data_IF_176524872062
#
_entry.id   IF_176524872062
#
_cell.length_a   1.000
_cell.length_b   1.000
_cell.length_c   1.000
_cell.angle_alpha   90.00
_cell.angle_beta   90.00
_cell.angle_gamma   90.00
#
_symmetry.space_group_name_H-M   'P 1'
#
loop_
_entity.id
_entity.type
_entity.pdbx_description
1 polymer ?
#
# COMPACT_ATOMS: atom_id res chain seq x y z
N UNK A 1 -1.36 2.49 -6.63
CA UNK A 1 -1.58 1.33 -7.78
C UNK A 1 -2.81 1.97 -8.94
N UNK A 2 -4.01 2.06 -8.18
CA UNK A 2 -4.82 2.39 -8.77
C UNK A 2 -4.88 3.58 -9.80
N UNK A 3 -4.27 5.09 -9.12
CA UNK A 3 -3.68 5.88 -9.34
C UNK A 3 -2.89 5.85 -10.94
N UNK A 4 -2.01 5.28 -10.52
CA UNK A 4 -0.82 4.35 -11.59
C UNK A 4 -1.33 3.93 -12.43
N UNK A 5 -2.23 3.19 -12.53
CA UNK A 5 -2.81 2.16 -13.49
C UNK A 5 -3.97 3.13 -14.00
N UNK A 6 -3.95 4.17 -13.87
CA UNK A 6 -4.96 4.49 -14.59
C UNK A 6 -6.89 4.63 -14.45
N UNK A 7 -6.90 3.68 -13.00
CA UNK A 7 -8.47 2.96 -13.05
C UNK A 7 -8.80 4.35 -12.11
N UNK A 8 -8.83 5.02 -11.35
CA UNK A 8 -9.02 6.21 -10.84
C UNK A 8 -8.37 7.17 -10.91
N UNK A 9 -9.01 8.60 -10.53
CA UNK A 9 -8.58 9.56 -10.43
C UNK A 9 -8.62 10.43 -9.25
N UNK A 10 -8.20 11.49 -9.12
CA UNK A 10 -8.96 12.50 -7.85
C UNK A 10 -10.56 12.85 -7.83
N UNK A 11 -11.11 12.67 -9.07
CA UNK A 11 -12.74 13.29 -9.11
C UNK A 11 -13.40 11.64 -8.61
N UNK A 12 -13.05 10.57 -8.82
CA UNK A 12 -13.17 9.18 -8.68
C UNK A 12 -13.82 9.32 -7.20
N UNK A 13 -15.33 8.85 -7.24
CA UNK A 13 -16.19 8.73 -6.02
C UNK A 13 -17.08 7.69 -6.20
N UNK A 14 -17.50 6.80 -5.38
CA UNK A 14 -18.01 5.78 -4.58
C UNK A 14 -19.41 5.98 -3.84
N UNK A 15 -20.25 5.60 -3.84
CA UNK A 15 -21.48 5.82 -2.69
C UNK A 15 -21.32 4.64 -1.77
N UNK A 16 -21.07 4.89 -0.59
CA UNK A 16 -20.93 4.12 0.44
C UNK A 16 -22.30 4.07 1.25
N UNK A 17 -22.99 2.81 1.27
CA UNK A 17 -24.25 2.48 2.05
C UNK A 17 -23.80 1.64 3.06
N UNK A 18 -23.36 1.59 3.33
CA UNK A 18 -22.40 0.55 4.81
C UNK A 18 -22.20 -0.66 4.34
N UNK A 19 -22.44 -0.85 3.45
CA UNK A 19 -22.09 -2.58 2.34
C UNK A 19 -21.72 -2.32 1.00
N UNK A 20 -21.16 -3.61 0.62
CA UNK A 20 -21.13 -4.04 -0.88
C UNK A 20 -21.86 -4.98 -0.88
N UNK A 21 -22.42 -5.15 -2.26
CA UNK A 21 -22.78 -6.68 -2.48
C UNK A 21 -22.00 -6.99 -3.74
N UNK A 22 -21.96 -8.92 -3.53
CA UNK A 22 -21.08 -9.12 -5.13
C UNK A 22 -21.12 -10.84 -4.85
N UNK A 23 -22.00 -11.12 -5.90
CA UNK A 23 -22.36 -12.67 -5.82
C UNK A 23 -23.16 -13.35 -4.91
N UNK A 24 -23.91 -12.68 -4.26
CA UNK A 24 -24.76 -12.95 -3.15
C UNK A 24 -23.98 -12.91 -1.46
N UNK A 25 -22.63 -12.57 -1.70
CA UNK A 25 -21.65 -12.37 -0.39
C UNK A 25 -21.94 -10.77 0.17
N UNK A 26 -22.27 -10.42 1.19
CA UNK A 26 -22.09 -9.25 1.53
C UNK A 26 -20.81 -8.50 2.56
N UNK A 27 -20.12 -7.56 1.83
CA UNK A 27 -19.14 -7.13 2.01
C UNK A 27 -19.34 -5.59 2.83
N UNK A 28 -19.03 -5.59 4.66
CA UNK A 28 -19.47 -4.09 5.31
C UNK A 28 -18.27 -3.13 5.54
N UNK A 29 -19.06 -1.84 4.96
CA UNK A 29 -18.26 -1.37 5.65
C UNK A 29 -18.34 -0.94 7.01
N UNK A 30 -17.09 -0.94 8.20
CA UNK A 30 -17.38 0.33 9.84
C UNK A 30 -18.54 0.83 9.69
N UNK A 31 -18.65 1.59 8.68
CA UNK A 31 -19.70 2.45 9.24
C UNK A 31 -21.28 2.19 8.72
N UNK A 32 -22.15 1.41 9.23
CA UNK A 32 -23.33 0.81 9.28
C UNK A 32 -24.04 1.33 8.53
N UNK A 33 -24.21 2.71 8.92
CA UNK A 33 -24.97 3.90 8.01
C UNK A 33 -24.92 4.39 6.61
N UNK A 34 -23.51 4.03 6.14
CA UNK A 34 -22.31 3.88 4.97
C UNK A 34 -21.93 5.94 5.60
N UNK A 35 -21.33 6.15 4.21
CA UNK A 35 -20.42 7.17 4.17
C UNK A 35 -20.90 8.45 3.63
N UNK A 36 -21.73 8.01 2.22
CA UNK A 36 -22.75 8.75 1.16
C UNK A 36 -21.63 8.52 0.26
N UNK A 37 -21.50 9.55 -0.93
CA UNK A 37 -20.58 10.01 -1.63
C UNK A 37 -19.04 10.29 -1.01
N UNK A 38 -17.89 9.13 -1.71
CA UNK A 38 -16.81 9.34 -0.81
C UNK A 38 -15.27 9.30 -2.00
N UNK A 39 -14.80 10.54 -2.18
CA UNK A 39 -13.90 10.38 -2.89
C UNK A 39 -12.66 9.88 -2.63
N UNK A 40 -11.73 9.47 -2.69
CA UNK A 40 -10.25 9.34 -2.67
C UNK A 40 -9.67 10.28 -1.05
N UNK A 41 -9.89 11.44 -1.21
CA UNK A 41 -9.39 12.22 0.23
C UNK A 41 -10.45 11.28 1.30
N UNK A 42 -11.28 11.45 0.95
CA UNK A 42 -12.31 11.15 2.13
C UNK A 42 -12.72 9.93 2.53
N UNK A 43 -12.38 9.07 1.57
CA UNK A 43 -12.55 7.72 1.97
C UNK A 43 -10.97 7.67 3.07
N UNK A 44 -9.99 7.75 2.68
CA UNK A 44 -9.12 7.66 3.42
C UNK A 44 -8.65 8.62 4.81
N UNK A 45 -9.57 9.17 4.46
CA UNK A 45 -9.73 10.02 5.89
C UNK A 45 -10.66 9.55 6.88
N UNK A 46 -11.79 8.89 6.12
CA UNK A 46 -12.69 7.96 7.36
C UNK A 46 -12.83 6.46 6.92
N UNK A 47 -11.54 6.29 6.63
CA UNK A 47 -11.31 4.56 6.37
C UNK A 47 -12.21 3.79 5.86
N UNK A 48 -13.04 4.64 4.64
CA UNK A 48 -14.03 3.93 4.38
C UNK A 48 -13.74 2.65 2.84
N UNK A 49 -14.49 1.05 3.80
CA UNK A 49 -13.97 0.02 3.05
C UNK A 49 -14.41 -0.22 1.56
N UNK A 50 -16.27 0.79 2.05
CA UNK A 50 -16.45 0.08 0.32
C UNK A 50 -16.16 0.93 -0.77
N UNK A 51 -15.19 1.94 -0.31
CA UNK A 51 -14.74 2.87 -1.45
C UNK A 51 -13.04 2.11 -2.50
N UNK A 52 -13.04 1.15 -1.05
CA UNK A 52 -11.76 0.27 -1.54
C UNK A 52 -11.63 -0.72 -1.98
N UNK A 53 -12.69 -1.23 -1.30
CA UNK A 53 -13.13 -2.67 -2.70
C UNK A 53 -13.73 -2.37 -3.88
N UNK A 54 -14.12 -0.95 -3.67
CA UNK A 54 -14.98 -0.56 -5.29
C UNK A 54 -13.30 -0.27 -6.65
N UNK A 55 -12.50 -0.18 -5.64
CA UNK A 55 -11.06 0.35 -6.09
C UNK A 55 -10.70 -1.15 -6.43
N UNK A 56 -10.15 -1.64 -5.66
CA UNK A 56 -9.95 -3.55 -5.66
C UNK A 56 -10.29 -3.78 -6.78
N UNK A 57 -11.76 -3.79 -6.49
CA UNK A 57 -12.26 -4.56 -7.62
C UNK A 57 -12.25 -4.07 -9.23
N UNK A 58 -11.64 -3.24 -9.32
CA UNK A 58 -11.64 -2.58 -10.60
C UNK A 58 -10.16 -2.60 -11.00
N UNK A 59 -9.38 -2.44 -9.68
CA UNK A 59 -7.99 -2.85 -10.24
C UNK A 59 -7.77 -4.48 -10.23
N UNK A 60 -7.69 -5.37 -9.68
CA UNK A 60 -7.70 -6.77 -9.54
C UNK A 60 -6.49 -6.63 -8.66
N UNK A 61 -6.17 -7.93 -7.66
CA UNK A 61 -5.07 -8.43 -6.75
C UNK A 61 -3.71 -8.34 -7.57
N UNK A 62 -3.59 -9.09 -9.11
CA UNK A 62 -2.77 -9.41 -9.00
C UNK A 62 -1.71 -7.87 -9.45
N UNK A 63 -2.02 -6.84 -9.64
CA UNK A 63 -1.67 -5.36 -9.83
C UNK A 63 -1.74 -4.82 -8.83
N UNK A 64 -2.30 -4.83 -7.69
CA UNK A 64 -2.21 -4.78 -6.15
C UNK A 64 -0.85 -5.98 -5.74
N UNK A 65 -1.14 -6.73 -6.09
CA UNK A 65 0.42 -7.86 -5.98
C UNK A 65 1.70 -6.89 -6.54
N UNK A 66 1.66 -6.00 -7.80
CA UNK A 66 2.76 -5.22 -8.49
C UNK A 66 3.33 -4.28 -7.34
N UNK A 67 2.33 -3.31 -7.28
CA UNK A 67 2.14 -2.80 -6.09
C UNK A 67 3.06 -2.85 -4.56
N UNK A 68 2.62 -4.15 -4.51
CA UNK A 68 2.68 -4.62 -3.25
C UNK A 68 4.84 -4.49 -3.12
N UNK A 69 5.04 -5.36 -3.95
CA UNK A 69 6.72 -5.62 -4.37
C UNK A 69 7.32 -4.72 -4.38
N UNK A 70 6.78 -3.83 -4.82
CA UNK A 70 7.46 -2.59 -5.26
C UNK A 70 7.72 -1.91 -3.62
N UNK A 71 7.08 -1.57 -3.08
CA UNK A 71 6.98 -1.47 -1.77
C UNK A 71 7.20 -2.46 -0.11
N UNK A 72 8.17 -3.65 -1.13
CA UNK A 72 8.80 -4.19 0.32
C UNK A 72 7.71 -5.33 0.70
N UNK A 73 6.38 -5.20 0.71
CA UNK A 73 5.69 -6.49 1.23
C UNK A 73 5.28 -7.56 0.44
N UNK A 74 5.46 -8.37 1.47
CA UNK A 74 5.54 -9.77 0.98
C UNK A 74 6.69 -10.39 0.62
N UNK A 75 7.86 -9.64 0.99
CA UNK A 75 9.37 -10.02 0.30
C UNK A 75 10.27 -9.52 1.61
N UNK A 76 11.27 -10.27 1.62
CA UNK A 76 12.68 -10.00 2.40
C UNK A 76 12.81 -8.85 2.17
N UNK A 77 13.33 -7.73 3.21
CA UNK A 77 13.59 -5.94 2.70
C UNK A 77 14.87 -6.02 3.77
N UNK A 78 15.40 -6.90 4.16
CA UNK A 78 16.78 -6.33 5.51
C UNK A 78 17.96 -7.11 4.80
N UNK A 79 18.18 -8.27 3.15
CA UNK A 79 19.24 -8.06 2.77
C UNK A 79 19.48 -9.81 3.62
N UNK A 80 20.78 -9.72 3.11
CA UNK A 80 21.39 -10.90 4.15
C UNK A 80 22.20 -10.82 4.86
N UNK A 81 21.83 -9.65 5.88
CA UNK A 81 22.13 -9.20 7.08
C UNK A 81 21.17 -10.19 8.29
N UNK A 82 20.11 -10.95 7.76
CA UNK A 82 19.28 -11.31 8.72
C UNK A 82 18.30 -12.69 7.70
N UNK A 83 19.20 -14.03 8.26
CA UNK A 83 18.95 -15.15 7.50
C UNK A 83 17.39 -15.58 7.80
N UNK A 84 17.22 -15.54 8.78
CA UNK A 84 15.35 -15.74 9.56
C UNK A 84 14.51 -14.55 9.33
N UNK A 85 15.40 -13.53 8.41
CA UNK A 85 13.55 -12.85 7.99
C UNK A 85 12.25 -13.43 7.36
N UNK A 86 11.15 -13.26 7.75
CA UNK A 86 10.20 -13.72 7.39
C UNK A 86 9.85 -12.98 6.31
N UNK A 87 9.48 -13.22 5.62
CA UNK A 87 9.05 -12.55 3.93
C UNK A 87 7.83 -11.87 4.35
N UNK A 88 6.83 -12.26 4.95
CA UNK A 88 5.40 -12.22 5.25
C UNK A 88 4.65 -12.66 3.64
N UNK A 89 3.58 -12.45 3.35
CA UNK A 89 2.57 -12.50 2.41
C UNK A 89 2.07 -11.68 1.67
N UNK A 90 2.19 -11.66 0.21
CA UNK A 90 0.63 -10.95 -0.76
C UNK A 90 0.66 -11.94 -1.45
N UNK A 91 -0.79 -11.61 -1.10
CA UNK A 91 -1.29 -12.78 -2.37
C UNK A 91 -1.40 -12.19 -3.89
N UNK A 92 -1.65 -13.07 -4.64
CA UNK A 92 -2.13 -13.33 -6.32
C UNK A 92 -2.78 -14.13 -6.78
N UNK A 93 -3.02 -14.47 -7.60
CA UNK A 93 -3.71 -15.14 -8.59
C UNK A 93 -3.30 -16.73 -8.78
N UNK A 94 -1.47 -16.34 -8.93
CA UNK A 94 -1.16 -17.38 -8.96
C UNK A 94 -0.29 -18.17 -8.02
N UNK A 95 -0.23 -17.35 -6.52
CA UNK A 95 0.70 -17.68 -5.81
C UNK A 95 -1.09 -18.53 -4.82
N UNK A 96 -2.62 -18.13 -4.92
CA UNK A 96 -3.43 -18.74 -4.57
C UNK A 96 -3.23 -20.50 -5.47
N UNK A 97 -3.07 -20.51 -7.24
CA UNK A 97 -3.05 -21.88 -7.25
C UNK A 97 -2.27 -22.73 -6.86
N UNK A 98 -0.67 -22.11 -6.83
CA UNK A 98 0.55 -22.70 -6.66
C UNK A 98 0.26 -23.20 -4.81
N UNK A 99 -0.31 -22.16 -3.91
CA UNK A 99 0.00 -23.10 -2.49
C UNK A 99 -1.36 -23.45 -2.18
N UNK A 100 -2.07 -23.03 -2.51
CA UNK A 100 -4.01 -23.85 -2.38
C UNK A 100 -4.57 -24.91 -2.92
N UNK A 101 -3.82 -24.52 -4.60
CA UNK A 101 -4.44 -25.50 -5.76
C UNK A 101 -5.85 -25.14 -6.05
N UNK A 102 -6.32 -23.61 -5.86
CA UNK A 102 -7.61 -23.42 -6.09
C UNK A 102 -7.57 -21.97 -6.52
N UNK A 103 -8.79 -21.47 -7.46
CA UNK A 103 -8.72 -20.59 -8.07
C UNK A 103 -9.14 -19.35 -7.64
N UNK A 104 -8.87 -18.52 -8.24
CA UNK A 104 -8.74 -16.98 -7.18
C UNK A 104 -10.20 -16.61 -7.46
N UNK A 105 -11.28 -15.83 -6.25
CA UNK A 105 -12.04 -15.62 -6.07
C UNK A 105 -12.34 -13.65 -5.97
N UNK A 106 -13.20 -13.11 -6.99
CA UNK A 106 -13.22 -11.98 -6.75
C UNK A 106 -13.38 -11.05 -5.02
N UNK A 107 -14.23 -11.98 -4.45
CA UNK A 107 -14.11 -11.61 -3.43
C UNK A 107 -13.12 -11.28 -2.36
N UNK A 108 -12.27 -12.06 -2.38
CA UNK A 108 -10.64 -11.89 -2.03
C UNK A 108 -9.92 -10.66 -2.34
N UNK A 109 -10.27 -10.67 -3.45
CA UNK A 109 -9.90 -9.19 -4.20
C UNK A 109 -10.27 -8.26 -3.15
N UNK A 110 -11.72 -8.25 -3.24
CA UNK A 110 -12.12 -6.67 -1.84
C UNK A 110 -11.42 -6.94 -1.15
N UNK A 111 -11.44 -8.40 -0.33
CA UNK A 111 -10.53 -8.15 1.52
C UNK A 111 -9.01 -7.89 1.32
N UNK A 112 -8.57 -8.81 0.13
CA UNK A 112 -7.22 -8.10 0.19
C UNK A 112 -6.85 -6.77 0.00
N UNK A 113 -7.91 -5.75 -0.64
CA UNK A 113 -7.80 -4.11 -1.33
C UNK A 113 -7.86 -3.84 0.35
N UNK A 114 -7.92 -3.89 1.24
CA UNK A 114 -8.20 -2.93 2.55
C UNK A 114 -6.96 -4.07 3.28
N UNK A 115 -6.31 -4.27 3.32
CA UNK A 115 -4.98 -5.45 3.53
C UNK A 115 -5.67 -6.56 4.15
N UNK A 116 -6.47 -7.10 4.28
CA UNK A 116 -6.94 -8.45 4.90
C UNK A 116 -7.02 -9.47 4.18
N UNK A 117 -7.91 -10.74 4.51
CA UNK A 117 -7.53 -12.40 3.98
C UNK A 117 -6.21 -12.66 4.42
N UNK A 118 -5.37 -13.27 2.86
CA UNK A 118 -3.97 -13.75 2.85
C UNK A 118 -3.31 -13.06 3.15
N UNK A 119 -3.18 -11.44 3.13
CA UNK A 119 -2.30 -10.59 3.63
C UNK A 119 -1.10 -10.83 4.70
N UNK A 120 -0.09 -10.97 4.17
CA UNK A 120 0.80 -10.90 5.90
C UNK A 120 1.60 -9.83 5.79
N UNK A 121 2.10 -9.22 7.16
CA UNK A 121 3.16 -7.96 6.53
C UNK A 121 3.99 -8.33 7.74
N UNK A 122 5.25 -7.84 8.23
CA UNK A 122 5.85 -7.36 9.23
C UNK A 122 5.81 -6.47 9.14
N UNK A 123 6.43 -5.75 10.80
CA UNK A 123 6.14 -4.42 11.00
C UNK A 123 7.48 -3.72 9.83
N UNK A 124 8.48 -4.50 10.22
CA UNK A 124 9.26 -3.74 9.12
C UNK A 124 9.23 -3.41 7.41
N UNK A 125 8.40 -4.09 7.08
CA UNK A 125 8.19 -4.04 5.82
C UNK A 125 7.05 -2.70 5.96
N UNK A 126 5.78 -2.59 6.50
CA UNK A 126 5.03 -1.16 6.99
C UNK A 126 5.89 -0.01 7.22
N UNK A 127 6.89 -0.19 8.08
CA UNK A 127 7.83 0.80 8.19
C UNK A 127 8.67 1.13 6.67
N UNK A 128 8.75 0.35 6.07
CA UNK A 128 9.57 0.88 4.98
C UNK A 128 8.23 1.65 4.18
N UNK A 129 7.38 0.52 3.63
CA UNK A 129 6.21 1.21 2.91
C UNK A 129 6.15 2.69 3.21
N UNK A 130 6.06 2.93 4.74
CA UNK A 130 5.38 4.34 5.25
C UNK A 130 6.50 5.52 4.69
N UNK A 131 7.67 4.76 5.20
CA UNK A 131 9.35 5.44 5.15
C UNK A 131 9.56 5.61 3.14
N UNK A 132 8.85 5.13 2.42
CA UNK A 132 8.76 5.42 0.95
C UNK A 132 7.96 6.19 0.75
N UNK A 133 6.60 6.48 0.98
CA UNK A 133 5.49 7.20 1.10
C UNK A 133 5.94 8.11 1.08
N UNK A 134 6.22 8.83 2.49
CA UNK A 134 6.91 9.84 3.07
C UNK A 134 8.22 10.76 2.33
N UNK A 135 8.81 9.35 1.97
CA UNK A 135 10.16 10.52 1.12
C UNK A 135 9.74 10.64 -0.38
N UNK A 136 8.54 10.60 -0.80
CA UNK A 136 8.16 11.06 -2.17
C UNK A 136 7.98 9.78 -2.73
N UNK A 137 8.31 8.59 -2.58
CA UNK A 137 8.30 7.66 -3.55
C UNK A 137 9.35 6.80 -3.99
N UNK A 138 10.93 7.25 -3.23
CA UNK A 138 11.81 6.90 -3.46
C UNK A 138 12.37 5.17 -2.94
N UNK A 139 12.83 4.53 -3.35
CA UNK A 139 12.74 3.08 -3.29
C UNK A 139 14.00 3.35 -1.69
N UNK A 140 13.94 2.61 -0.87
CA UNK A 140 14.92 2.53 0.46
C UNK A 140 15.52 1.28 0.71
N UNK A 141 16.65 1.30 0.80
CA UNK A 141 17.14 -0.29 1.00
C UNK A 141 17.76 0.09 2.86
N UNK A 142 17.13 -0.72 3.65
CA UNK A 142 16.99 -0.75 4.88
C UNK A 142 18.20 -1.36 5.41
N UNK A 143 18.69 -0.63 6.72
CA UNK A 143 19.66 -0.69 7.56
C UNK A 143 19.61 -0.97 8.88
N UNK A 144 20.29 -2.18 9.27
CA UNK A 144 20.02 -2.49 10.87
C UNK A 144 21.13 -1.98 12.01
N UNK A 145 22.54 -2.30 10.87
CA UNK A 145 23.46 -2.01 11.57
C UNK A 145 24.11 -0.49 10.80
N UNK A 146 24.39 0.28 11.63
CA UNK A 146 25.33 1.63 11.25
C UNK A 146 26.82 0.87 11.35
N UNK A 147 27.62 1.78 10.53
CA UNK A 147 28.89 1.91 11.48
C UNK A 147 28.91 2.79 12.51
N UNK A 148 29.23 2.93 13.64
CA UNK A 148 29.66 3.45 14.66
C UNK A 148 29.41 4.72 15.43
N UNK A 149 28.28 5.24 14.92
CA UNK A 149 28.05 6.61 15.33
C UNK A 149 26.74 6.99 15.09
N UNK A 150 26.05 7.21 16.44
CA UNK A 150 24.35 7.32 16.39
C UNK A 150 24.31 8.99 15.76
N UNK A 151 23.69 8.90 14.51
CA UNK A 151 23.57 9.68 13.65
C UNK A 151 22.52 10.88 14.41
N UNK A 152 22.82 11.94 14.82
CA UNK A 152 22.50 13.02 15.26
C UNK A 152 21.01 13.59 14.61
N UNK A 153 19.89 14.05 14.93
CA UNK A 153 18.73 14.53 14.24
C UNK A 153 19.52 15.49 13.40
N UNK A 154 20.70 16.35 13.25
CA UNK A 154 20.98 17.58 12.45
C UNK A 154 21.38 16.54 11.37
N UNK A 155 22.84 15.66 11.39
CA UNK A 155 22.89 14.46 10.43
C UNK A 155 21.46 14.01 9.45
N UNK A 156 20.73 13.56 10.61
CA UNK A 156 19.62 13.10 9.68
C UNK A 156 18.81 13.91 8.62
N UNK A 157 19.00 15.35 9.03
CA UNK A 157 18.20 16.40 8.35
C UNK A 157 19.04 16.36 7.16
N UNK A 158 20.25 16.72 7.54
CA UNK A 158 21.27 17.23 6.51
C UNK A 158 21.61 15.71 5.08
N UNK A 159 21.32 14.14 5.68
CA UNK A 159 21.14 13.44 5.05
C UNK A 159 19.59 13.11 4.20
N UNK A 160 18.75 13.53 4.34
CA UNK A 160 17.79 13.54 3.68
C UNK A 160 17.73 14.69 2.87
N UNK A 161 18.08 15.92 3.17
CA UNK A 161 18.30 17.05 2.77
C UNK A 161 19.22 16.93 1.30
N UNK A 162 20.34 15.90 1.59
CA UNK A 162 21.43 16.23 0.54
C UNK A 162 20.97 14.57 -0.54
N UNK A 163 20.16 13.83 0.02
CA UNK A 163 19.94 12.60 -0.46
C UNK A 163 18.82 13.00 -1.73
N UNK A 164 17.77 14.20 -1.31
CA UNK A 164 17.06 14.98 -2.84
C UNK A 164 17.66 15.52 -3.45
N UNK A 165 18.61 16.26 -2.74
CA UNK A 165 19.86 16.95 -4.25
C UNK A 165 20.44 15.66 -4.91
N UNK A 166 20.87 14.67 -4.73
CA UNK A 166 21.65 13.32 -5.19
C UNK A 166 21.44 12.95 -6.30
N UNK A 167 19.91 12.83 -6.81
CA UNK A 167 19.27 11.91 -7.83
C UNK A 167 19.85 10.84 -7.79
N UNK A 168 19.93 10.10 -7.09
CA UNK A 168 20.84 8.52 -6.84
C UNK A 168 19.73 7.69 -6.55
N UNK A 169 18.30 8.28 -6.07
CA UNK A 169 16.97 7.24 -5.32
C UNK A 169 16.44 6.73 -6.68
N UNK A 170 16.50 5.86 -6.65
CA UNK A 170 15.45 5.17 -7.49
C UNK A 170 13.89 5.46 -7.62
N UNK A 171 13.18 5.95 -8.70
CA UNK A 171 11.42 6.25 -7.78
C UNK A 171 10.62 4.82 -8.59
N UNK A 172 10.11 4.55 -7.72
CA UNK A 172 8.83 3.39 -7.31
C UNK A 172 8.03 3.76 -8.38
N UNK A 173 7.58 4.83 -8.70
CA UNK A 173 6.86 5.09 -9.88
C UNK A 173 7.38 6.39 -10.44
N UNK A 174 6.69 6.08 -11.74
CA UNK A 174 7.66 7.05 -12.93
C UNK A 174 5.95 8.33 -12.77
N UNK A 175 4.88 8.31 -12.09
CA UNK A 175 4.73 9.34 -12.21
C UNK A 175 4.59 9.57 -10.54
N UNK A 176 5.80 10.61 -10.11
CA UNK A 176 5.46 11.37 -8.54
C UNK A 176 4.38 12.02 -7.99
N UNK A 177 3.48 12.58 -9.43
CA UNK A 177 2.51 13.19 -8.76
C UNK A 177 1.40 12.19 -8.37
N UNK A 178 1.29 10.82 -8.46
CA UNK A 178 0.80 9.70 -7.32
C UNK A 178 0.79 9.51 -5.73
N UNK A 179 2.21 9.99 -6.28
CA UNK A 179 2.57 10.12 -4.34
C UNK A 179 2.02 11.11 -3.54
N UNK A 180 2.76 12.46 -4.13
CA UNK A 180 2.14 13.67 -3.80
C UNK A 180 0.56 13.35 -3.52
N UNK A 181 -0.33 13.09 -4.29
CA UNK A 181 -2.01 12.96 -3.64
C UNK A 181 -2.00 11.75 -2.68
N UNK A 182 -1.21 11.25 -2.46
CA UNK A 182 -1.16 9.97 -1.45
C UNK A 182 -1.07 10.62 -0.23
N UNK A 183 0.84 11.17 -0.59
CA UNK A 183 0.96 12.33 0.91
C UNK A 183 -0.08 12.78 1.31
N UNK A 184 -1.08 13.92 0.43
CA UNK A 184 -1.82 14.88 1.30
C UNK A 184 -2.83 14.29 1.46
N UNK A 185 -3.42 13.43 1.21
CA UNK A 185 -4.58 12.60 1.65
C UNK A 185 -4.33 11.79 2.36
N UNK A 186 -2.99 11.38 3.21
CA UNK A 186 -3.00 10.84 4.40
C UNK A 186 -3.30 12.02 5.71
N UNK A 187 -2.27 12.84 5.27
CA UNK A 187 -1.97 14.58 5.98
C UNK A 187 -3.32 15.00 6.21
N UNK A 188 -4.46 14.44 5.54
CA UNK A 188 -5.58 15.16 5.89
C UNK A 188 -6.22 14.46 6.75
N UNK A 189 -5.62 13.06 7.40
CA UNK A 189 -6.70 11.95 8.37
C UNK A 189 -5.81 12.39 9.58
N UNK A 190 -5.08 13.43 9.92
CA UNK A 190 -4.77 13.41 11.03
C UNK A 190 -5.70 15.00 11.14
#
# INVERSE_FOLDING_TARGET
>A
SALENGIIDTKFKVKCEGKMELYGQTFHCWKEKGHGYVSLKNAMKQSCDTYFYEVARKLGVDRLKITADKFGLGNKVLGEYFENEKAGQFPDTKWKINELGKGWVLGETLITGIGQGYTQTTPIQLCLMTAQIANGGYKITPKILTDDNQLTSEQVKKAMQDSKLNNNYEPLYKNQRNIKIVQETMFSST
#
